data_IF_802150464580
#
_entry.id   IF_802150464580
#
_cell.length_a   1.000
_cell.length_b   1.000
_cell.length_c   1.000
_cell.angle_alpha   90.00
_cell.angle_beta   90.00
_cell.angle_gamma   90.00
#
_symmetry.space_group_name_H-M   'P 1'
#
loop_
_entity.id
_entity.type
_entity.pdbx_description
1 polymer ?
#
# COMPACT_ATOMS: atom_id res chain seq x y z
N UNK A 1 -20.50 16.20 -16.23
CA UNK A 1 -20.50 15.07 -16.57
C UNK A 1 -20.04 14.40 -15.68
N UNK A 2 -21.18 13.91 -14.72
CA UNK A 2 -21.09 12.40 -14.16
C UNK A 2 -20.37 11.27 -14.66
N UNK A 3 -19.66 10.97 -14.08
CA UNK A 3 -18.65 9.87 -14.41
C UNK A 3 -19.59 8.71 -13.78
N UNK A 4 -20.85 8.42 -14.69
CA UNK A 4 -21.61 7.31 -13.98
C UNK A 4 -20.79 5.72 -14.63
N UNK A 5 -20.50 5.38 -13.04
CA UNK A 5 -19.56 3.76 -12.90
C UNK A 5 -18.34 4.13 -12.26
N UNK A 6 -18.00 4.82 -11.35
CA UNK A 6 -16.88 4.84 -10.50
C UNK A 6 -17.30 4.23 -9.24
N UNK A 7 -16.02 3.72 -8.46
CA UNK A 7 -16.51 3.43 -6.96
C UNK A 7 -16.12 4.84 -6.18
N UNK A 8 -17.09 4.93 -5.34
CA UNK A 8 -17.43 5.92 -4.45
C UNK A 8 -18.01 5.72 -2.99
N UNK A 9 -17.27 6.02 -2.06
CA UNK A 9 -17.20 5.72 -0.59
C UNK A 9 -17.33 7.35 -0.13
N UNK A 10 -18.55 7.94 0.16
CA UNK A 10 -18.60 8.60 1.47
C UNK A 10 -19.28 7.52 2.79
N UNK A 11 -18.42 8.11 4.02
CA UNK A 11 -18.70 7.64 5.12
C UNK A 11 -18.69 8.88 6.11
N UNK A 12 -19.83 9.46 7.01
CA UNK A 12 -20.21 10.19 7.53
C UNK A 12 -20.83 9.33 9.11
N UNK A 13 -20.03 9.46 10.06
CA UNK A 13 -20.46 8.64 11.71
C UNK A 13 -19.86 9.78 12.35
N UNK A 14 -20.84 9.79 13.11
CA UNK A 14 -20.38 10.51 14.69
C UNK A 14 -20.91 9.73 15.64
N UNK A 15 -19.60 9.90 16.94
CA UNK A 15 -20.01 9.14 18.06
C UNK A 15 -19.80 10.38 19.02
N UNK A 16 -19.60 10.09 20.42
CA UNK A 16 -19.67 10.94 21.80
C UNK A 16 -18.17 11.29 21.69
N UNK A 17 -17.02 10.31 21.67
CA UNK A 17 -15.97 11.20 21.57
C UNK A 17 -15.15 10.57 20.18
N UNK A 18 -15.81 10.51 18.93
CA UNK A 18 -15.30 10.31 17.78
C UNK A 18 -15.94 10.36 16.32
N UNK A 19 -15.24 10.77 15.54
CA UNK A 19 -16.06 11.05 13.64
C UNK A 19 -15.14 10.63 13.11
N UNK A 20 -16.23 10.01 12.12
CA UNK A 20 -15.17 9.68 10.73
C UNK A 20 -15.92 10.34 9.54
N UNK A 21 -15.70 11.28 8.79
CA UNK A 21 -16.17 12.16 8.00
C UNK A 21 -14.99 11.91 6.57
N UNK A 22 -15.35 11.01 6.07
CA UNK A 22 -14.55 10.41 4.29
C UNK A 22 -15.17 10.84 3.71
N UNK A 23 -14.78 11.00 2.51
CA UNK A 23 -15.08 11.08 0.61
C UNK A 23 -14.13 10.47 -0.23
N UNK A 24 -13.94 9.18 -0.53
CA UNK A 24 -13.04 9.03 -1.49
C UNK A 24 -13.52 7.75 -2.53
N UNK A 25 -13.07 8.68 -3.82
CA UNK A 25 -12.94 8.05 -4.98
C UNK A 25 -11.66 7.14 -4.80
N UNK A 26 -12.32 5.52 -5.49
CA UNK A 26 -11.95 4.50 -5.72
C UNK A 26 -11.17 4.14 -7.01
N UNK A 27 -10.13 3.31 -7.44
CA UNK A 27 -9.80 3.47 -8.44
C UNK A 27 -11.02 2.04 -8.73
N UNK A 28 -10.97 1.39 -10.22
CA UNK A 28 -11.54 0.20 -10.71
C UNK A 28 -11.05 -0.42 -10.19
N UNK A 29 -9.30 -1.00 -9.93
CA UNK A 29 -8.70 -2.21 -9.44
C UNK A 29 -7.55 -1.19 -8.63
N UNK A 30 -6.53 -2.81 -8.01
CA UNK A 30 -5.38 -2.28 -7.74
C UNK A 30 -5.85 -1.92 -6.37
N UNK A 31 -4.84 -1.61 -5.21
CA UNK A 31 -5.01 -1.53 -3.63
C UNK A 31 -4.79 0.04 -3.54
N UNK A 32 -5.70 0.35 -3.26
CA UNK A 32 -5.96 1.72 -1.73
C UNK A 32 -5.30 1.32 -0.63
N UNK A 33 -4.63 1.71 -0.05
CA UNK A 33 -3.69 1.76 1.23
C UNK A 33 -4.91 2.97 2.03
N UNK A 34 -5.18 2.32 3.07
CA UNK A 34 -5.71 3.28 3.98
C UNK A 34 -4.99 3.31 5.21
N UNK A 35 -3.74 4.36 5.54
CA UNK A 35 -2.79 4.53 6.42
C UNK A 35 -3.31 5.77 7.59
N UNK A 36 -2.99 5.49 8.66
CA UNK A 36 -3.23 6.54 9.53
C UNK A 36 -2.59 5.63 11.01
N UNK A 37 -2.60 6.80 12.21
CA UNK A 37 -2.42 6.29 13.49
C UNK A 37 -3.37 5.49 13.76
N UNK A 38 -3.13 4.48 15.27
CA UNK A 38 -4.24 3.79 15.97
C UNK A 38 -5.14 4.52 16.52
N UNK A 39 -6.49 4.20 15.94
CA UNK A 39 -7.57 4.97 16.28
C UNK A 39 -7.64 6.17 15.33
N UNK A 40 -7.27 6.04 14.36
CA UNK A 40 -7.61 7.12 13.11
C UNK A 40 -9.07 7.03 12.52
N UNK A 41 -9.63 5.44 12.62
CA UNK A 41 -10.33 5.49 11.68
C UNK A 41 -10.94 4.62 10.96
N UNK A 42 -9.59 4.06 10.56
CA UNK A 42 -9.56 3.09 9.32
C UNK A 42 -10.27 1.66 9.56
N UNK A 43 -10.16 0.80 10.96
CA UNK A 43 -11.65 -0.32 10.89
C UNK A 43 -12.81 0.32 10.74
N UNK A 44 -12.98 1.42 11.14
CA UNK A 44 -14.58 2.18 11.32
C UNK A 44 -14.71 2.26 9.52
N UNK A 45 -14.51 2.88 9.22
CA UNK A 45 -14.07 2.90 7.57
C UNK A 45 -14.54 1.88 7.19
N UNK A 46 -14.18 0.88 7.18
CA UNK A 46 -14.18 -0.31 6.62
C UNK A 46 -14.97 -0.94 6.79
N UNK A 47 -15.46 -1.10 8.30
CA UNK A 47 -16.91 -1.67 9.03
C UNK A 47 -17.99 -0.74 8.11
N UNK A 48 -17.90 0.50 8.01
CA UNK A 48 -19.43 1.02 7.50
C UNK A 48 -19.10 0.33 5.85
N UNK A 49 -18.14 0.55 5.19
CA UNK A 49 -18.05 -0.01 3.62
C UNK A 49 -18.61 -1.49 4.20
N UNK A 50 -18.27 -2.34 4.78
CA UNK A 50 -19.12 -3.33 4.85
C UNK A 50 -20.43 -3.53 5.27
N UNK A 51 -21.24 -2.56 5.77
CA UNK A 51 -22.40 -2.62 6.49
C UNK A 51 -22.26 -3.08 7.48
N UNK A 52 -20.97 -3.41 7.78
CA UNK A 52 -21.17 -4.16 9.40
C UNK A 52 -21.66 -2.53 10.90
N UNK A 53 -21.48 -1.52 10.51
CA UNK A 53 -21.68 -0.88 10.99
C UNK A 53 -22.32 0.69 10.48
N UNK A 54 -23.82 1.20 10.22
CA UNK A 54 -24.33 2.03 9.71
C UNK A 54 -24.22 3.63 10.20
N UNK A 55 -23.34 3.98 9.21
CA UNK A 55 -23.05 5.67 9.27
C UNK A 55 -24.52 6.38 8.70
N UNK A 56 -25.05 7.12 9.47
CA UNK A 56 -26.14 8.02 8.34
C UNK A 56 -25.61 8.89 7.32
N UNK A 57 -26.33 9.59 6.52
CA UNK A 57 -25.91 10.82 5.51
C UNK A 57 -24.78 9.73 5.01
N UNK A 58 -24.69 8.92 4.22
CA UNK A 58 -23.40 8.00 3.47
C UNK A 58 -23.93 7.49 2.61
N UNK A 59 -23.19 7.58 1.05
CA UNK A 59 -22.92 6.86 0.21
C UNK A 59 -21.95 6.03 0.12
N UNK A 60 -22.15 4.38 -0.61
CA UNK A 60 -21.38 3.53 -0.78
C UNK A 60 -21.96 3.07 -2.21
N UNK A 61 -20.67 2.80 -3.30
CA UNK A 61 -21.06 2.85 -4.45
C UNK A 61 -19.97 1.99 -4.89
N UNK A 62 -20.13 0.47 -5.45
CA UNK A 62 -19.10 -0.38 -6.03
C UNK A 62 -19.21 -0.51 -7.64
N UNK A 63 -18.99 0.26 -8.40
CA UNK A 63 -19.14 0.02 -9.64
C UNK A 63 -20.45 0.55 -10.08
N UNK A 64 -21.49 -0.19 -10.66
CA UNK A 64 -22.70 0.20 -10.88
C UNK A 64 -23.82 -0.31 -9.47
N UNK A 65 -23.74 -0.64 -8.76
CA UNK A 65 -24.02 -1.31 -7.60
C UNK A 65 -23.95 -0.40 -6.36
N UNK A 66 -25.09 -0.04 -5.97
CA UNK A 66 -25.33 0.94 -4.80
C UNK A 66 -25.59 0.07 -3.47
N UNK A 67 -24.83 -0.24 -2.10
CA UNK A 67 -24.60 -0.47 -1.14
C UNK A 67 -25.44 0.08 -0.16
N UNK A 68 -25.07 1.67 -0.05
CA UNK A 68 -25.87 2.38 0.69
C UNK A 68 -25.71 3.84 -0.02
N UNK A 69 -27.03 4.68 0.19
CA UNK A 69 -27.19 5.96 -0.20
C UNK A 69 -28.44 6.30 0.66
N UNK A 70 -27.85 7.33 1.69
CA UNK A 70 -28.90 7.34 2.95
C UNK A 70 -30.28 8.46 2.27
N UNK A 71 -29.78 9.47 1.21
CA UNK A 71 -30.43 10.79 0.37
C UNK A 71 -31.47 9.57 -0.25
N UNK A 72 -31.34 8.29 -0.81
CA UNK A 72 -32.24 7.20 -1.28
C UNK A 72 -32.52 6.50 -0.32
N UNK A 73 -32.45 6.39 0.39
CA UNK A 73 -33.09 5.31 1.71
C UNK A 73 -32.75 3.93 1.26
N UNK A 74 -31.47 3.74 0.77
CA UNK A 74 -30.44 2.77 0.27
C UNK A 74 -30.19 1.99 1.32
N UNK A 75 -29.79 0.90 1.89
CA UNK A 75 -29.08 0.19 2.49
C UNK A 75 -29.02 -1.33 2.18
N UNK A 76 -27.87 -2.04 1.72
CA UNK A 76 -27.94 -3.29 1.68
C UNK A 76 -27.30 -3.71 2.77
N UNK A 77 -27.56 -4.39 3.34
CA UNK A 77 -27.19 -5.40 4.61
C UNK A 77 -26.10 -6.32 3.72
N UNK A 78 -24.99 -6.56 5.20
CA UNK A 78 -23.99 -6.92 4.64
C UNK A 78 -23.68 -8.46 4.13
N UNK A 79 -24.70 -9.30 4.03
CA UNK A 79 -24.54 -10.36 3.72
C UNK A 79 -25.56 -10.09 2.31
N UNK A 80 -25.45 -9.53 1.93
CA UNK A 80 -25.95 -9.37 0.53
C UNK A 80 -25.25 -8.20 -0.31
N UNK A 81 -24.32 -7.60 0.51
CA UNK A 81 -22.88 -7.01 -0.30
C UNK A 81 -22.39 -7.96 -1.16
N UNK A 82 -21.49 -8.04 -2.18
CA UNK A 82 -20.53 -9.17 -2.69
C UNK A 82 -19.11 -8.28 -2.70
N UNK A 83 -18.78 -8.39 -1.09
CA UNK A 83 -17.45 -7.91 -0.66
C UNK A 83 -17.13 -9.59 -0.10
N UNK A 84 -15.78 -9.52 -0.37
CA UNK A 84 -14.46 -10.25 0.73
C UNK A 84 -14.25 -9.41 2.02
N UNK A 85 -14.28 -9.63 3.04
CA UNK A 85 -13.41 -8.77 4.40
C UNK A 85 -12.94 -9.79 4.92
N UNK A 86 -11.33 -9.36 4.85
CA UNK A 86 -10.22 -10.26 5.92
C UNK A 86 -10.01 -9.35 7.20
N UNK A 87 -10.48 -9.98 8.66
CA UNK A 87 -10.17 -9.31 9.57
C UNK A 87 -8.59 -9.09 10.09
N UNK A 88 -8.56 -8.54 10.89
CA UNK A 88 -7.25 -8.29 11.90
C UNK A 88 -6.50 -9.97 12.06
N UNK A 89 -7.90 -10.43 12.86
CA UNK A 89 -7.64 -12.16 12.79
C UNK A 89 -7.95 -12.80 12.30
N UNK A 90 -7.60 -14.17 11.42
CA UNK A 90 -7.68 -14.45 10.59
C UNK A 90 -9.38 -14.92 10.36
N UNK A 91 -10.03 -15.26 11.70
CA UNK A 91 -11.22 -15.43 11.89
C UNK A 91 -11.73 -16.65 11.64
N UNK A 92 -10.78 -17.51 11.24
CA UNK A 92 -11.43 -19.13 10.15
C UNK A 92 -11.99 -19.84 11.25
N UNK A 93 -13.12 -20.31 10.73
CA UNK A 93 -13.82 -21.31 11.61
C UNK A 93 -13.39 -22.60 11.84
N UNK A 94 -13.18 -22.77 13.38
CA UNK A 94 -12.60 -23.61 14.09
C UNK A 94 -13.00 -25.15 13.63
N UNK A 95 -14.09 -25.07 14.19
CA UNK A 95 -15.01 -26.87 13.20
C UNK A 95 -14.81 -27.25 12.24
N UNK A 96 -14.19 -26.69 11.16
CA UNK A 96 -13.85 -26.77 9.74
C UNK A 96 -12.75 -26.97 9.57
N UNK A 97 -11.89 -27.83 8.51
CA UNK A 97 -10.96 -27.87 8.18
C UNK A 97 -10.44 -26.53 7.20
N UNK A 98 -9.30 -26.34 6.29
CA UNK A 98 -9.20 -25.32 5.65
C UNK A 98 -10.63 -25.49 3.93
N UNK A 99 -10.60 -26.66 3.65
CA UNK A 99 -11.77 -27.22 2.56
C UNK A 99 -12.84 -26.77 3.11
N UNK A 100 -13.23 -26.69 4.42
CA UNK A 100 -14.61 -26.62 4.84
C UNK A 100 -14.94 -24.81 4.96
N UNK A 101 -13.43 -24.43 5.18
CA UNK A 101 -13.59 -23.06 5.43
C UNK A 101 -13.58 -22.09 3.80
N UNK A 102 -12.71 -22.79 2.92
CA UNK A 102 -13.34 -21.97 1.63
C UNK A 102 -14.39 -22.43 1.37
N UNK A 103 -15.02 -23.25 1.07
CA UNK A 103 -16.42 -23.85 0.55
C UNK A 103 -17.47 -22.97 1.26
N UNK A 104 -17.51 -22.85 2.91
CA UNK A 104 -18.52 -21.69 3.34
C UNK A 104 -18.45 -20.50 2.42
N UNK A 105 -16.99 -19.68 2.01
CA UNK A 105 -17.20 -18.97 1.41
C UNK A 105 -18.38 -19.12 -0.41
N UNK A 106 -17.51 -20.26 -0.77
CA UNK A 106 -18.69 -20.53 -2.05
C UNK A 106 -19.40 -20.45 -2.15
N UNK A 107 -20.35 -21.66 -1.05
CA UNK A 107 -21.84 -21.61 -1.16
C UNK A 107 -22.75 -20.51 -0.59
N UNK A 108 -22.29 -19.01 -0.76
CA UNK A 108 -22.61 -17.73 -0.36
C UNK A 108 -22.88 -16.80 -1.62
N UNK A 109 -21.76 -17.13 -2.71
CA UNK A 109 -21.49 -16.39 -3.73
C UNK A 109 -22.62 -16.32 -4.89
N UNK A 110 -23.22 -17.87 -5.19
CA UNK A 110 -24.25 -18.14 -6.07
C UNK A 110 -23.83 -18.29 -7.55
N UNK A 111 -22.66 -17.95 -7.55
CA UNK A 111 -22.11 -18.07 -8.76
C UNK A 111 -21.58 -19.68 -9.19
N UNK A 112 -21.13 -19.99 -10.44
CA UNK A 112 -20.65 -21.03 -10.93
C UNK A 112 -19.20 -21.46 -10.72
N UNK A 113 -19.30 -22.90 -9.80
CA UNK A 113 -18.45 -22.67 -8.63
C UNK A 113 -16.90 -23.13 -8.59
N UNK A 114 -16.64 -23.76 -9.62
CA UNK A 114 -15.61 -24.88 -9.22
C UNK A 114 -13.67 -23.62 -9.49
N UNK A 115 -14.40 -23.07 -10.61
CA UNK A 115 -13.01 -22.43 -11.76
C UNK A 115 -12.17 -21.23 -10.19
N UNK A 116 -13.41 -20.38 -9.35
CA UNK A 116 -12.47 -19.01 -8.58
C UNK A 116 -12.22 -20.01 -7.55
N UNK A 117 -12.63 -21.15 -6.87
CA UNK A 117 -11.97 -21.60 -5.62
C UNK A 117 -10.66 -22.51 -5.99
N UNK A 118 -10.68 -22.94 -7.20
CA UNK A 118 -9.45 -23.26 -7.62
C UNK A 118 -8.07 -22.75 -8.05
N UNK A 119 -8.56 -21.22 -8.07
CA UNK A 119 -7.88 -20.33 -9.18
C UNK A 119 -7.04 -19.42 -7.39
N UNK A 120 -8.43 -19.68 -6.64
CA UNK A 120 -7.67 -18.83 -5.56
C UNK A 120 -6.52 -19.87 -4.32
N UNK A 121 -7.21 -21.25 -4.36
CA UNK A 121 -5.67 -22.24 -3.78
C UNK A 121 -4.91 -22.01 -4.53
N UNK A 122 -4.65 -22.38 -5.74
CA UNK A 122 -3.33 -21.88 -6.52
C UNK A 122 -2.57 -20.24 -6.26
N UNK A 123 -3.47 -19.39 -6.77
CA UNK A 123 -2.86 -18.09 -6.16
C UNK A 123 -2.65 -17.95 -5.05
N UNK A 124 -2.87 -18.82 -3.59
CA UNK A 124 -2.36 -18.09 -2.54
C UNK A 124 -1.26 -19.42 -1.74
N UNK A 125 -1.07 -20.42 -2.76
CA UNK A 125 -0.37 -21.67 -2.61
C UNK A 125 -0.62 -22.87 -1.11
N UNK A 126 -2.00 -22.45 -1.03
CA UNK A 126 -2.64 -23.30 0.42
C UNK A 126 -3.12 -24.89 -0.11
N UNK A 127 -2.44 -24.97 -1.40
CA UNK A 127 -2.94 -26.72 -1.88
C UNK A 127 -2.97 -27.85 -1.05
N UNK A 128 -1.75 -27.89 -0.51
CA UNK A 128 -1.12 -28.73 0.38
C UNK A 128 -1.46 -28.45 1.77
N UNK A 129 -2.48 -27.70 2.25
CA UNK A 129 -3.25 -27.04 3.61
C UNK A 129 -4.80 -27.74 3.70
N UNK A 130 -5.32 -27.92 2.46
CA UNK A 130 -6.82 -28.18 2.39
C UNK A 130 -7.32 -29.04 3.27
N UNK A 131 -6.84 -30.00 3.91
CA UNK A 131 -6.88 -31.20 4.82
C UNK A 131 -6.64 -31.00 6.01
N UNK A 132 -5.57 -29.90 6.30
CA UNK A 132 -5.39 -29.49 7.64
C UNK A 132 -6.65 -28.88 8.68
N UNK A 133 -6.58 -29.07 9.77
CA UNK A 133 -7.30 -27.98 10.88
C UNK A 133 -6.58 -26.51 11.12
N UNK A 134 -7.67 -25.99 11.24
CA UNK A 134 -7.27 -24.34 11.66
C UNK A 134 -6.27 -24.33 13.06
N UNK A 135 -6.09 -25.04 13.74
CA UNK A 135 -5.61 -25.18 14.42
C UNK A 135 -3.81 -25.46 14.12
N UNK A 136 -3.97 -26.20 13.27
CA UNK A 136 -2.38 -26.85 12.67
C UNK A 136 -2.14 -25.86 11.83
N UNK A 137 -2.46 -24.77 11.79
CA UNK A 137 -1.66 -23.81 10.55
C UNK A 137 -1.09 -22.70 11.40
N UNK A 138 0.49 -22.17 10.83
CA UNK A 138 1.11 -21.04 11.36
C UNK A 138 -0.32 -19.69 11.09
N UNK A 139 0.63 -18.65 11.82
CA UNK A 139 -0.04 -17.55 11.26
C UNK A 139 -0.24 -16.96 9.90
N UNK A 140 0.70 -17.11 9.00
CA UNK A 140 0.59 -17.04 7.69
C UNK A 140 0.31 -17.39 7.10
N UNK A 141 0.11 -19.30 6.99
CA UNK A 141 -1.58 -20.03 6.70
C UNK A 141 -2.61 -19.62 6.75
N UNK A 142 -2.90 -19.30 7.88
CA UNK A 142 -4.00 -18.97 8.51
C UNK A 142 -4.33 -17.68 7.86
N UNK A 143 -3.72 -16.37 7.45
CA UNK A 143 -3.81 -15.20 6.96
C UNK A 143 -4.45 -15.67 5.34
N UNK A 144 -3.76 -16.28 4.68
CA UNK A 144 -3.66 -17.00 3.02
C UNK A 144 -4.76 -17.54 2.71
N UNK A 145 -5.61 -18.51 3.82
CA UNK A 145 -6.28 -19.24 3.99
C UNK A 145 -7.48 -18.28 4.05
N UNK A 146 -7.56 -17.52 5.07
CA UNK A 146 -8.38 -16.02 5.02
C UNK A 146 -9.16 -15.60 4.19
N UNK A 147 -7.87 -14.91 2.96
CA UNK A 147 -7.99 -14.45 2.04
C UNK A 147 -8.41 -15.45 0.95
N UNK A 148 -7.72 -16.34 0.60
CA UNK A 148 -8.33 -17.54 -0.25
C UNK A 148 -10.17 -17.55 -0.05
N UNK A 149 -10.75 -17.97 1.24
CA UNK A 149 -12.04 -17.40 1.82
C UNK A 149 -12.77 -16.92 1.39
N UNK A 150 -12.14 -15.29 1.48
CA UNK A 150 -12.77 -13.52 0.86
C UNK A 150 -13.04 -13.79 -0.67
N UNK A 151 -12.20 -14.54 -1.13
CA UNK A 151 -11.91 -14.66 -2.74
C UNK A 151 -12.75 -15.26 -3.30
N UNK A 152 -13.26 -17.00 -2.39
CA UNK A 152 -14.41 -17.77 -2.79
C UNK A 152 -15.53 -17.40 -2.61
N UNK A 153 -15.97 -15.96 -2.42
CA UNK A 153 -17.06 -15.67 -2.57
C UNK A 153 -17.51 -14.69 -3.86
N UNK A 154 -16.10 -14.62 -4.57
CA UNK A 154 -15.86 -13.55 -5.86
C UNK A 154 -16.83 -12.36 -5.78
N UNK A 155 -15.67 -11.36 -4.65
CA UNK A 155 -16.37 -10.46 -4.20
C UNK A 155 -16.03 -9.33 -5.09
N UNK A 156 -16.91 -8.06 -5.63
CA UNK A 156 -16.97 -6.64 -6.16
C UNK A 156 -15.72 -5.90 -5.19
N UNK A 157 -15.27 -6.53 -4.05
CA UNK A 157 -14.54 -5.27 -3.45
C UNK A 157 -14.07 -6.31 -2.34
N UNK A 158 -12.51 -5.88 -2.31
CA UNK A 158 -11.91 -7.38 -0.63
C UNK A 158 -11.23 -5.81 -0.26
N UNK A 159 -11.90 -6.22 1.20
CA UNK A 159 -11.43 -5.40 2.45
C UNK A 159 -9.94 -6.31 3.09
N UNK A 160 -9.21 -5.24 3.55
CA UNK A 160 -8.42 -6.24 4.36
C UNK A 160 -7.45 -5.29 5.43
N UNK A 161 -8.38 -5.61 6.98
CA UNK A 161 -7.99 -5.01 8.12
C UNK A 161 -6.95 -5.51 8.60
N UNK A 162 -5.70 -4.71 8.37
CA UNK A 162 -4.82 -4.85 9.51
C UNK A 162 -3.91 -6.50 9.10
N UNK A 163 -3.89 -7.05 7.86
CA UNK A 163 -3.69 -8.16 7.21
C UNK A 163 -2.72 -8.88 8.20
N UNK A 164 -2.14 -8.05 8.24
CA UNK A 164 -0.28 -8.17 8.43
C UNK A 164 0.25 -7.79 10.06
N UNK A 165 -0.50 -7.05 10.91
CA UNK A 165 -0.27 -6.52 12.01
C UNK A 165 0.36 -7.56 13.12
N UNK A 166 -0.65 -9.18 12.91
CA UNK A 166 -0.04 -9.99 14.16
C UNK A 166 0.73 -10.99 13.65
N UNK A 167 1.60 -10.77 12.36
CA UNK A 167 2.71 -11.16 12.00
C UNK A 167 4.03 -11.09 12.61
N UNK A 168 5.16 -11.72 12.81
CA UNK A 168 6.50 -11.18 12.56
C UNK A 168 7.37 -10.91 11.45
N UNK A 169 8.33 -10.42 11.26
CA UNK A 169 8.62 -10.39 9.94
C UNK A 169 9.29 -11.58 8.66
N UNK A 170 9.38 -12.14 9.24
CA UNK A 170 10.21 -13.62 8.69
C UNK A 170 8.39 -14.16 8.02
N UNK A 171 7.31 -13.93 8.66
CA UNK A 171 6.23 -14.53 8.01
C UNK A 171 5.82 -13.66 7.24
N UNK A 172 5.87 -12.12 7.63
CA UNK A 172 5.14 -11.11 6.44
C UNK A 172 5.99 -11.38 5.23
N UNK A 173 7.35 -11.61 5.21
CA UNK A 173 7.90 -11.90 4.12
C UNK A 173 7.68 -13.39 2.84
N UNK A 174 6.90 -14.30 4.12
CA UNK A 174 5.64 -15.48 3.50
C UNK A 174 5.09 -14.67 2.52
N UNK A 175 3.89 -13.82 2.84
CA UNK A 175 2.79 -13.57 2.92
C UNK A 175 2.79 -12.14 1.63
N UNK A 176 3.81 -11.47 1.84
CA UNK A 176 3.64 -10.14 0.91
C UNK A 176 3.59 -10.60 -0.93
N UNK A 177 4.50 -11.68 -1.04
CA UNK A 177 4.48 -12.24 -2.25
C UNK A 177 2.90 -12.42 -2.71
N UNK A 178 2.48 -12.69 -1.91
CA UNK A 178 1.16 -13.73 -2.94
C UNK A 178 0.18 -12.18 -2.86
N UNK A 179 0.35 -11.34 -1.99
CA UNK A 179 -0.49 -10.02 -2.15
C UNK A 179 -0.15 -8.93 -2.90
N UNK A 180 1.22 -9.26 -3.45
CA UNK A 180 1.47 -8.74 -4.81
C UNK A 180 0.81 -9.33 -6.40
N UNK A 181 1.00 -10.33 -5.94
CA UNK A 181 0.58 -11.68 -6.90
C UNK A 181 -1.10 -11.17 -7.28
N UNK A 182 -1.24 -11.23 -5.59
CA UNK A 182 -3.08 -10.60 -5.69
C UNK A 182 -3.43 -9.62 -6.35
N UNK A 183 -2.82 -8.71 -5.89
CA UNK A 183 -2.67 -7.22 -6.46
C UNK A 183 -3.01 -7.26 -8.24
N UNK A 184 -2.10 -7.92 -8.99
CA UNK A 184 -1.23 -8.13 -9.90
C UNK A 184 -2.42 -8.73 -11.21
N UNK A 185 -2.75 -9.73 -10.35
CA UNK A 185 -4.19 -10.63 -11.19
C UNK A 185 -5.20 -10.14 -10.79
N UNK A 186 -5.83 -9.90 -9.95
CA UNK A 186 -7.30 -9.36 -9.66
C UNK A 186 -7.78 -8.01 -10.09
N UNK A 187 -8.78 -8.18 -11.10
CA UNK A 187 -8.81 -7.17 -11.45
C UNK A 187 -10.12 -6.46 -10.61
N UNK A 188 -10.52 -6.20 -9.10
CA UNK A 188 -11.15 -5.68 -8.75
C UNK A 188 -10.37 -4.64 -7.71
N UNK A 189 -11.27 -3.88 -7.07
CA UNK A 189 -10.85 -2.66 -6.17
C UNK A 189 -10.45 -3.34 -4.36
N UNK A 190 -9.81 -3.42 -4.22
CA UNK A 190 -9.00 -3.63 -3.03
C UNK A 190 -8.78 -2.19 -1.72
N UNK A 191 -9.64 -2.54 -0.52
CA UNK A 191 -9.07 -1.43 0.55
C UNK A 191 -8.15 -2.41 1.17
N UNK A 192 -6.76 -1.47 1.36
CA UNK A 192 -5.80 -2.40 2.53
C UNK A 192 -5.50 -1.46 3.69
N UNK A 193 -6.42 -1.85 4.71
CA UNK A 193 -5.43 -0.45 5.73
C UNK A 193 -4.32 -1.36 6.75
N UNK A 194 -3.59 -0.43 6.92
CA UNK A 194 -2.07 -1.14 7.75
C UNK A 194 -1.73 0.39 8.04
N UNK A 195 -0.21 0.24 9.26
CA UNK A 195 -0.23 1.51 9.76
C UNK A 195 1.38 1.10 9.01
N UNK A 196 1.73 0.41 8.17
CA UNK A 196 3.51 -0.15 7.87
C UNK A 196 3.25 0.89 6.70
N UNK A 197 4.37 1.68 6.49
CA UNK A 197 4.67 2.85 5.31
C UNK A 197 5.07 1.57 4.56
N UNK A 198 6.05 0.24 4.36
CA UNK A 198 6.70 -0.20 4.18
C UNK A 198 5.55 -1.48 3.71
N UNK A 199 4.43 -1.63 4.20
CA UNK A 199 3.34 -2.39 3.43
C UNK A 199 2.86 -1.46 2.64
N UNK A 200 2.46 -0.21 2.70
CA UNK A 200 2.36 1.15 1.85
C UNK A 200 3.04 0.45 0.61
N UNK A 201 4.12 1.23 0.46
CA UNK A 201 5.11 1.13 -0.64
C UNK A 201 4.91 -0.17 -1.25
N UNK A 202 5.16 -1.50 -1.14
CA UNK A 202 5.03 -2.23 -1.47
C UNK A 202 3.26 -2.70 -2.25
N UNK A 203 2.51 -2.86 -1.48
CA UNK A 203 1.79 -3.21 -2.18
C UNK A 203 0.44 -2.10 -2.65
N UNK A 204 0.03 -1.04 -1.96
CA UNK A 204 -0.52 0.08 -3.15
C UNK A 204 0.02 0.69 -3.87
N UNK A 205 -0.87 1.17 -4.72
CA UNK A 205 -1.02 1.68 -5.62
C UNK A 205 -1.78 3.51 -5.65
N UNK A 206 -2.56 3.13 -4.28
CA UNK A 206 -3.10 4.97 -4.25
C UNK A 206 -3.26 4.54 -2.79
N UNK A 207 -2.77 5.73 -2.25
CA UNK A 207 -2.77 5.76 -0.46
C UNK A 207 -4.05 6.93 -0.19
N UNK A 208 -4.48 6.79 1.29
CA UNK A 208 -5.39 7.62 1.64
C UNK A 208 -4.96 7.77 2.68
N UNK A 209 -4.45 8.72 3.67
CA UNK A 209 -3.95 8.96 4.70
C UNK A 209 -5.15 9.68 5.86
N UNK A 210 -5.21 9.02 6.66
CA UNK A 210 -6.62 9.40 7.98
C UNK A 210 -5.74 9.71 9.13
N UNK A 211 -6.18 10.95 9.69
CA UNK A 211 -5.66 11.39 10.68
C UNK A 211 -7.38 12.34 11.09
N UNK A 212 -8.02 11.55 12.81
CA UNK A 212 -8.46 12.02 13.26
C UNK A 212 -10.34 11.55 12.63
N UNK A 213 -9.87 11.07 11.99
CA UNK A 213 -11.29 10.11 10.72
C UNK A 213 -11.53 11.31 10.05
N UNK A 214 -10.42 12.27 9.52
CA UNK A 214 -10.36 12.91 8.00
C UNK A 214 -9.51 12.65 7.39
N UNK A 215 -9.86 12.61 5.84
CA UNK A 215 -8.85 12.56 4.92
C UNK A 215 -7.93 13.62 5.22
N UNK A 216 -6.76 13.11 5.46
CA UNK A 216 -5.80 14.37 5.10
C UNK A 216 -4.82 14.56 3.99
N UNK A 217 -4.77 13.03 3.54
CA UNK A 217 -4.14 12.99 2.19
C UNK A 217 -4.50 11.95 1.44
N UNK A 218 -4.97 11.85 -0.06
CA UNK A 218 -4.94 11.15 -1.04
C UNK A 218 -4.27 11.04 -2.17
N UNK A 219 -4.16 9.66 -2.69
CA UNK A 219 -3.63 10.18 -4.24
C UNK A 219 -2.39 8.95 -4.92
N UNK A 220 -1.83 8.87 -5.69
CA UNK A 220 -1.14 7.93 -6.09
C UNK A 220 0.06 7.82 -5.26
N UNK A 221 0.60 6.43 -4.92
CA UNK A 221 1.28 5.95 -3.53
C UNK A 221 2.86 7.29 -3.91
N UNK A 222 3.42 6.62 -5.00
CA UNK A 222 4.66 7.65 -5.40
C UNK A 222 5.02 8.92 -5.15
N UNK A 223 3.71 9.84 -5.06
CA UNK A 223 3.30 11.16 -5.21
C UNK A 223 3.31 11.61 -3.64
N UNK A 224 2.60 10.53 -2.96
CA UNK A 224 2.43 10.93 -1.40
C UNK A 224 3.88 10.67 -0.54
N UNK A 225 4.56 9.71 -1.36
CA UNK A 225 5.53 8.83 -0.26
C UNK A 225 6.79 10.33 -0.74
N UNK A 226 6.98 10.84 -2.16
CA UNK A 226 8.17 11.98 -2.01
C UNK A 226 7.55 13.34 -2.28
N UNK A 227 6.36 13.87 -1.80
CA UNK A 227 5.95 14.37 -1.36
C UNK A 227 6.51 15.23 -0.35
N UNK A 228 6.91 16.91 -0.48
CA UNK A 228 7.17 17.80 0.62
C UNK A 228 6.54 18.00 2.08
N UNK A 229 4.72 17.44 1.74
CA UNK A 229 3.94 17.23 3.38
C UNK A 229 4.40 15.87 3.69
N UNK A 230 5.44 14.67 3.09
CA UNK A 230 5.00 13.79 3.60
C UNK A 230 5.78 13.19 4.75
N UNK A 231 6.89 14.16 5.54
CA UNK A 231 7.15 14.01 6.68
C UNK A 231 5.78 14.73 7.93
N UNK A 232 5.08 14.91 7.59
CA UNK A 232 3.98 15.60 8.82
C UNK A 232 2.94 14.18 8.42
N UNK A 233 3.00 13.21 7.63
CA UNK A 233 2.24 12.25 7.27
C UNK A 233 2.72 11.26 8.16
N UNK A 234 3.97 10.71 7.44
CA UNK A 234 4.81 9.45 7.59
C UNK A 234 5.94 9.61 8.34
N UNK A 235 6.36 10.85 8.72
CA UNK A 235 7.60 10.66 9.74
C UNK A 235 8.42 10.62 8.99
N UNK A 236 9.93 9.63 9.98
CA UNK A 236 11.02 9.11 9.02
C UNK A 236 10.63 8.69 8.26
N UNK A 237 9.63 7.88 7.84
CA UNK A 237 9.33 6.97 6.35
C UNK A 237 8.89 7.57 5.40
N UNK A 238 9.01 8.57 5.11
CA UNK A 238 9.02 9.69 3.82
C UNK A 238 9.98 9.05 3.32
N UNK A 239 10.07 9.67 1.92
CA UNK A 239 10.84 9.03 1.02
C UNK A 239 10.36 8.66 -0.25
N UNK A 240 10.95 8.22 -1.38
CA UNK A 240 10.72 8.41 -2.64
C UNK A 240 10.33 6.65 -2.96
N UNK A 241 9.55 6.15 -3.74
CA UNK A 241 9.20 5.01 -3.91
C UNK A 241 8.94 5.27 -6.00
N UNK A 242 10.41 4.53 -6.56
CA UNK A 242 10.44 4.56 -7.81
C UNK A 242 9.83 3.11 -8.25
N UNK A 243 9.77 3.07 -9.42
CA UNK A 243 9.29 2.21 -10.57
C UNK A 243 10.77 1.85 -11.65
N UNK A 244 11.45 0.64 -11.38
CA UNK A 244 12.64 0.32 -12.27
C UNK A 244 12.07 -0.85 -13.04
N UNK A 245 13.58 -1.07 -13.74
CA UNK A 245 13.43 -2.65 -14.16
C UNK A 245 15.28 -2.41 -13.84
N UNK A 246 15.18 -3.99 -13.51
CA UNK A 246 16.67 -4.54 -13.15
C UNK A 246 17.36 -4.94 -14.59
N UNK A 247 18.42 -4.21 -14.79
CA UNK A 247 19.26 -4.25 -16.24
C UNK A 247 20.31 -5.00 -16.02
N UNK A 248 20.84 -5.39 -14.85
CA UNK A 248 22.27 -6.15 -14.74
C UNK A 248 22.51 -6.64 -13.23
N UNK A 249 22.51 -7.57 -13.37
CA UNK A 249 23.17 -8.35 -11.77
C UNK A 249 24.88 -8.55 -11.77
N UNK A 250 25.61 -7.67 -10.99
CA UNK A 250 26.98 -7.98 -10.29
C UNK A 250 27.03 -9.42 -9.49
N UNK A 251 27.35 -10.47 -9.75
CA UNK A 251 27.57 -11.68 -9.26
C UNK A 251 28.83 -11.71 -8.13
N UNK A 252 30.16 -10.64 -8.04
CA UNK A 252 30.98 -10.45 -7.59
C UNK A 252 30.83 -9.96 -6.37
N UNK A 253 29.89 -8.92 -6.53
CA UNK A 253 29.30 -7.96 -5.54
C UNK A 253 27.90 -8.19 -4.83
N UNK A 254 27.46 -8.97 -5.71
CA UNK A 254 25.98 -9.05 -5.15
C UNK A 254 25.10 -7.99 -5.30
N UNK A 255 25.42 -7.39 -6.21
CA UNK A 255 24.43 -6.33 -6.56
C UNK A 255 23.36 -6.46 -7.89
N UNK A 256 22.79 -5.80 -7.91
CA UNK A 256 21.96 -5.30 -8.83
C UNK A 256 21.62 -4.12 -9.24
N UNK A 257 22.04 -3.76 -10.60
CA UNK A 257 21.47 -2.14 -11.23
C UNK A 257 19.98 -1.89 -11.72
N UNK A 258 19.41 -1.44 -11.28
CA UNK A 258 18.03 -0.85 -11.60
C UNK A 258 17.74 0.32 -11.88
N UNK A 259 17.63 -0.17 -13.45
CA UNK A 259 17.25 1.46 -14.55
C UNK A 259 15.41 2.02 -14.00
N UNK A 260 15.51 3.64 -13.89
CA UNK A 260 14.28 4.20 -14.02
C UNK A 260 14.47 5.11 -14.53
N UNK A 261 13.30 6.20 -14.58
CA UNK A 261 12.87 7.24 -15.39
C UNK A 261 13.71 8.37 -14.34
N UNK A 262 15.09 8.76 -14.55
CA UNK A 262 15.53 9.56 -13.90
C UNK A 262 17.06 8.92 -13.54
N UNK A 263 17.69 7.65 -14.28
CA UNK A 263 18.94 6.85 -14.18
C UNK A 263 18.88 6.06 -13.75
N UNK A 264 20.28 5.40 -13.14
CA UNK A 264 20.22 3.96 -12.50
C UNK A 264 20.88 3.85 -11.28
N UNK A 265 20.23 2.58 -10.38
CA UNK A 265 20.68 2.52 -8.85
C UNK A 265 21.27 1.66 -8.91
N UNK A 266 22.48 1.05 -7.76
CA UNK A 266 23.07 -0.26 -7.55
C UNK A 266 22.04 -0.48 -5.80
N UNK A 267 21.66 -1.78 -6.18
CA UNK A 267 21.30 -2.32 -4.34
C UNK A 267 21.74 -3.53 -4.43
N UNK A 268 21.66 -4.15 -3.31
CA UNK A 268 21.95 -5.45 -2.85
C UNK A 268 21.06 -6.66 -3.60
N UNK A 269 21.50 -7.34 -4.48
CA UNK A 269 20.81 -8.36 -5.21
C UNK A 269 20.08 -9.50 -4.17
N UNK A 270 18.61 -9.34 -4.56
CA UNK A 270 18.00 -10.16 -3.87
C UNK A 270 17.00 -10.77 -4.99
N UNK A 271 17.96 -11.15 -5.86
CA UNK A 271 17.25 -12.47 -6.81
C UNK A 271 16.17 -11.99 -7.98
N UNK A 272 15.77 -10.73 -8.22
CA UNK A 272 15.04 -10.25 -8.68
C UNK A 272 15.62 -11.00 -10.70
N UNK A 273 15.05 -11.32 -11.56
CA UNK A 273 15.51 -11.85 -13.06
C UNK A 273 15.73 -10.13 -13.48
N UNK A 274 16.97 -10.21 -14.72
CA UNK A 274 16.73 -9.03 -15.43
C UNK A 274 15.96 -8.91 -16.23
N UNK A 275 15.58 -7.91 -16.54
CA UNK A 275 14.18 -7.10 -17.24
C UNK A 275 12.93 -7.53 -16.25
N UNK A 276 13.25 -7.69 -14.95
CA UNK A 276 11.57 -8.11 -14.07
C UNK A 276 11.69 -6.18 -13.66
N UNK A 277 10.71 -6.10 -13.71
CA UNK A 277 9.64 -4.53 -13.19
C UNK A 277 10.15 -4.65 -11.73
N UNK A 278 10.51 -3.87 -10.86
CA UNK A 278 10.35 -3.61 -9.49
C UNK A 278 10.31 -2.28 -8.58
N UNK A 279 9.68 -2.11 -7.38
CA UNK A 279 9.84 -1.45 -7.02
C UNK A 279 11.03 -0.49 -5.96
N UNK A 280 11.37 -0.04 -6.06
CA UNK A 280 12.64 0.94 -5.02
C UNK A 280 11.91 1.71 -4.02
N UNK A 281 12.42 1.87 -2.59
CA UNK A 281 12.14 2.85 -1.74
C UNK A 281 13.34 3.38 -1.20
N UNK A 282 13.40 4.97 -1.20
CA UNK A 282 14.86 5.67 -1.15
C UNK A 282 14.28 6.12 -0.05
N UNK A 283 14.66 6.35 1.21
CA UNK A 283 14.30 6.99 2.08
C UNK A 283 14.84 8.69 2.35
N UNK A 284 13.74 9.26 2.67
CA UNK A 284 14.89 10.43 2.38
C UNK A 284 16.25 10.89 3.78
N UNK A 285 16.39 10.11 4.51
CA UNK A 285 17.07 10.57 5.38
C UNK A 285 18.38 9.68 4.56
N UNK A 286 18.65 8.97 3.66
CA UNK A 286 19.61 7.95 2.66
C UNK A 286 20.35 9.05 1.48
N UNK A 287 19.43 10.22 1.17
CA UNK A 287 20.00 11.12 0.28
C UNK A 287 20.76 12.14 0.95
N UNK A 288 21.64 12.16 0.21
CA UNK A 288 22.49 13.64 0.58
C UNK A 288 22.73 14.52 -0.75
N UNK A 289 23.08 15.81 -0.75
CA UNK A 289 23.14 16.57 -1.49
C UNK A 289 24.38 17.00 -1.75
N UNK A 290 25.01 17.13 -2.85
CA UNK A 290 26.09 17.95 -3.45
C UNK A 290 25.88 18.70 -4.34
N UNK A 291 26.84 20.29 -4.51
CA UNK A 291 26.54 21.33 -5.51
C UNK A 291 27.65 20.80 -6.84
N UNK A 292 28.08 19.90 -6.63
CA UNK A 292 29.58 19.44 -7.67
C UNK A 292 29.19 17.74 -7.83
N UNK A 293 30.08 17.25 -9.25
CA UNK A 293 29.93 15.88 -8.97
C UNK A 293 30.67 15.72 -7.97
N UNK A 294 30.48 14.39 -7.07
CA UNK A 294 31.51 13.79 -6.41
C UNK A 294 32.41 12.99 -6.81
N UNK A 295 33.47 13.41 -5.63
CA UNK A 295 34.67 12.22 -6.80
C UNK A 295 35.26 11.51 -4.79
N UNK A 296 35.71 10.46 -5.52
CA UNK A 296 36.60 9.60 -4.05
C UNK A 296 35.24 9.57 -2.88
N UNK A 297 33.94 8.94 -3.09
CA UNK A 297 33.39 9.18 -2.04
C UNK A 297 32.68 7.20 -2.32
N UNK A 298 32.36 6.64 -0.89
CA UNK A 298 32.13 5.56 -0.67
C UNK A 298 30.27 5.40 -1.13
N UNK A 299 29.67 6.46 -1.80
CA UNK A 299 28.14 6.25 -2.11
C UNK A 299 28.15 6.25 -3.79
N UNK A 300 28.13 4.79 -4.55
CA UNK A 300 28.24 4.53 -5.26
C UNK A 300 26.98 5.54 -6.35
N UNK A 301 26.14 5.64 -5.80
CA UNK A 301 24.10 6.41 -6.56
C UNK A 301 24.43 7.65 -6.68
N UNK A 302 24.92 7.71 -7.67
CA UNK A 302 25.22 9.30 -7.99
C UNK A 302 24.08 9.95 -9.18
N UNK A 303 23.17 10.72 -8.76
CA UNK A 303 22.28 10.95 -10.10
C UNK A 303 22.22 12.47 -10.29
N UNK A 304 22.19 13.22 -11.24
CA UNK A 304 21.74 14.77 -12.10
C UNK A 304 21.01 15.00 -11.29
N UNK A 305 20.61 15.72 -10.55
CA UNK A 305 18.91 16.44 -10.17
C UNK A 305 19.04 18.01 -10.31
N UNK A 306 17.52 18.28 -9.94
CA UNK A 306 17.25 19.82 -10.33
C UNK A 306 16.72 20.04 -8.70
N UNK A 307 16.93 20.70 -7.98
CA UNK A 307 15.94 21.29 -6.91
C UNK A 307 14.75 21.90 -7.33
N UNK A 308 13.69 21.04 -6.59
CA UNK A 308 12.48 21.60 -6.85
C UNK A 308 11.79 22.40 -6.11
N UNK A 309 12.02 22.07 -4.46
CA UNK A 309 11.56 22.81 -3.42
C UNK A 309 12.13 22.41 -2.49
N UNK A 310 12.56 23.58 -1.69
CA UNK A 310 13.07 23.01 0.20
C UNK A 310 11.98 23.99 0.93
N UNK A 311 11.80 23.23 1.90
CA UNK A 311 11.08 23.17 3.04
C UNK A 311 11.26 22.90 4.66
N UNK A 312 11.01 23.65 5.54
CA UNK A 312 11.24 22.98 6.99
C UNK A 312 10.82 21.78 6.94
N UNK A 313 11.66 20.99 7.77
CA UNK A 313 11.24 19.60 8.36
C UNK A 313 10.68 19.87 9.56
N UNK A 314 10.05 19.24 10.27
CA UNK A 314 8.67 18.95 11.52
C UNK A 314 9.95 19.65 12.84
N UNK A 315 11.33 19.09 12.36
CA UNK A 315 12.34 19.61 13.71
C UNK A 315 13.26 21.02 12.82
N UNK A 316 13.15 22.14 13.27
CA UNK A 316 13.95 22.74 13.16
C UNK A 316 14.84 23.09 12.57
N UNK A 317 16.14 22.26 13.28
CA UNK A 317 17.59 21.57 12.53
C UNK A 317 17.24 20.73 11.50
N UNK A 318 16.01 20.45 10.19
CA UNK A 318 16.42 19.80 9.42
C UNK A 318 15.52 20.54 8.55
N UNK A 319 15.85 20.31 7.16
CA UNK A 319 15.16 20.88 6.43
C UNK A 319 14.90 19.41 5.18
N UNK A 320 13.77 19.89 4.01
CA UNK A 320 13.33 18.72 3.33
C UNK A 320 13.48 19.56 2.33
N UNK A 321 14.39 18.68 1.27
CA UNK A 321 14.73 19.10 -0.42
C UNK A 321 13.81 18.23 -1.37
N UNK A 322 12.87 18.73 -2.05
CA UNK A 322 11.96 17.98 -3.03
C UNK A 322 13.21 18.11 -4.67
N UNK A 323 13.71 16.97 -5.08
CA UNK A 323 14.81 16.79 -5.94
C UNK A 323 13.98 15.97 -7.00
N UNK A 324 14.49 16.90 -8.49
CA UNK A 324 14.21 15.87 -9.51
C UNK A 324 15.09 15.25 -10.42
N UNK A 325 14.56 13.92 -10.49
CA UNK A 325 15.79 13.05 -11.32
C UNK A 325 15.24 12.56 -12.66
N UNK A 326 15.62 13.07 -13.87
CA UNK A 326 14.49 12.89 -15.00
C UNK A 326 13.11 13.38 -14.54
N UNK A 327 11.85 12.27 -15.23
CA UNK A 327 10.85 12.34 -14.70
C UNK A 327 10.50 11.57 -12.99
N UNK A 328 11.42 11.29 -12.76
CA UNK A 328 10.92 10.65 -10.90
C UNK A 328 11.67 11.88 -9.66
N UNK A 329 11.01 11.58 -8.81
CA UNK A 329 11.25 12.69 -7.73
C UNK A 329 11.80 11.84 -6.25
N UNK A 330 12.82 12.54 -5.99
CA UNK A 330 13.46 12.34 -5.02
C UNK A 330 13.29 13.53 -3.67
N UNK A 331 13.40 12.64 -2.40
CA UNK A 331 13.24 13.46 -1.55
C UNK A 331 14.26 13.44 -0.59
N UNK A 332 15.02 14.47 -0.25
CA UNK A 332 16.36 14.54 0.70
C UNK A 332 15.95 15.16 1.78
N UNK A 333 16.63 14.54 3.29
CA UNK A 333 16.08 15.20 4.26
C UNK A 333 17.28 15.18 5.24
N UNK A 334 17.94 17.18 5.26
CA UNK A 334 19.45 17.01 5.29
C UNK A 334 19.43 18.42 6.83
N UNK A 335 20.08 18.63 6.90
CA UNK A 335 20.28 19.68 8.17
C UNK A 335 19.85 21.08 7.31
N UNK A 336 19.24 22.07 8.54
CA UNK A 336 18.72 23.38 7.96
C UNK A 336 19.95 24.06 7.34
N UNK A 337 20.88 23.67 8.63
CA UNK A 337 22.31 24.37 8.27
C UNK A 337 23.44 23.87 6.49
N UNK A 338 22.89 22.69 6.61
CA UNK A 338 23.28 22.20 5.15
C UNK A 338 22.94 22.87 4.26
N UNK A 339 21.55 23.27 4.22
CA UNK A 339 21.10 23.80 3.17
C UNK A 339 21.13 25.20 2.52
N UNK A 340 21.49 25.96 3.98
CA UNK A 340 21.64 27.31 3.98
C UNK A 340 23.11 27.32 3.54
N UNK A 341 24.32 26.63 3.80
CA UNK A 341 25.72 26.29 3.64
C UNK A 341 25.99 26.38 1.59
N UNK A 342 24.70 25.18 1.75
CA UNK A 342 24.76 25.00 0.10
C UNK A 342 23.94 26.34 -0.31
N UNK A 343 23.45 26.92 -0.19
CA UNK A 343 22.03 27.90 -0.85
C UNK A 343 21.64 27.38 -1.70
N UNK A 344 20.65 26.44 -1.36
CA UNK A 344 19.91 25.45 -1.95
C UNK A 344 18.71 26.12 -2.36
N UNK A 345 18.40 26.52 -3.62
CA UNK A 345 17.13 27.04 -4.24
C UNK A 345 16.63 26.37 -5.48
N UNK A 346 15.28 26.82 -5.30
CA UNK A 346 14.42 26.24 -6.52
C UNK A 346 14.85 26.39 -7.90
N UNK A 347 15.36 25.48 -9.11
CA UNK A 347 15.88 25.64 -10.27
C UNK A 347 17.47 24.81 -10.36
N UNK A 348 18.20 25.42 -9.16
CA UNK A 348 19.15 24.84 -8.77
C UNK A 348 20.18 23.01 -9.14
N UNK A 349 21.17 23.21 -10.12
CA UNK A 349 21.50 21.99 -10.45
C UNK A 349 22.29 20.96 -9.57
N UNK A 350 21.78 20.11 -9.09
CA UNK A 350 22.77 19.30 -7.92
C UNK A 350 23.01 17.77 -8.47
N UNK A 351 23.64 17.14 -7.37
CA UNK A 351 24.14 15.99 -7.58
C UNK A 351 23.04 15.11 -6.17
N UNK A 352 22.21 14.22 -6.47
CA UNK A 352 21.66 13.48 -5.38
C UNK A 352 22.86 12.19 -5.26
N UNK A 353 23.26 11.86 -3.73
CA UNK A 353 23.81 11.00 -3.42
C UNK A 353 23.02 10.07 -2.68
N UNK A 354 22.56 9.16 -3.31
CA UNK A 354 21.92 7.68 -2.25
C UNK A 354 22.43 6.97 -1.88
N UNK A 355 23.06 6.81 -0.40
CA UNK A 355 23.70 5.78 -0.01
C UNK A 355 23.06 4.71 0.89
N UNK A 356 21.48 4.45 0.61
CA UNK A 356 20.59 3.12 0.80
C UNK A 356 19.53 2.81 -0.46
N UNK A 357 19.72 1.82 -1.03
CA UNK A 357 18.24 1.97 -1.40
C UNK A 357 17.67 0.30 -1.10
N UNK A 358 16.12 0.28 -0.68
CA UNK A 358 15.80 -1.15 -0.77
C UNK A 358 15.10 -1.26 -1.78
N UNK A 359 15.45 -2.88 -2.34
CA UNK A 359 14.02 -3.34 -3.01
C UNK A 359 13.12 -3.64 -2.27
N UNK A 360 11.58 -3.02 -2.74
CA UNK A 360 10.54 -3.27 -2.42
C UNK A 360 9.86 -4.65 -2.28
N UNK A 361 10.35 -5.98 -1.74
CA UNK A 361 9.93 -7.06 -1.84
C UNK A 361 9.09 -8.24 -1.07
#
# INVERSE_FOLDING_TARGET
MSEAGGNHVRVKLARADFSVDVDLSLPARGITAVFGASGSGKTTLLRCVAGLERATGSLVRIGNTVWQDDAQGVFVPTWRRTLGYVFQEASLFEHLDVRGNLQYGLKRSGAPQAIALDAAIELLGIGALLQRRTQQLSGGERQRVAIARALASQPQLLLLDEPLASLDQARKREILPWLERLRDELRIPMLYVTHSVDEVARLADTLVVLERGCVAASGPVASLLSGIAAPELLGEDAGALLEGTVAERDGRWQLARVEFDGGSLWLRDAGAAIGQRVRLRVLARDVSIATEEPRNTSIQNLLPAVVRAVAADAHPSQALVQLACGGSVLLARITARAADALGLQPGMAVWAQVKSVALVE
#
